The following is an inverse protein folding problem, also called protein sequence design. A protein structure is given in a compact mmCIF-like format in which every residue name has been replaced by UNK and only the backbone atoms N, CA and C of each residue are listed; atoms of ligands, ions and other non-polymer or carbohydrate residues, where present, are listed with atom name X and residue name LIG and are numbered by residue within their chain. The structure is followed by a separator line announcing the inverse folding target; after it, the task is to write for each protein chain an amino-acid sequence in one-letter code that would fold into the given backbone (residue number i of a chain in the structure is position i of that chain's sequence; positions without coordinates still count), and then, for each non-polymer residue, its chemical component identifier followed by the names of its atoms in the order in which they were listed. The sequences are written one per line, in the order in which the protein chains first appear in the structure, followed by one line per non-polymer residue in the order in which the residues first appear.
data_IF_252053593190
#
_entry.id   IF_252053593190
#
_cell.length_a   1.000
_cell.length_b   1.000
_cell.length_c   1.000
_cell.angle_alpha   90.00
_cell.angle_beta   90.00
_cell.angle_gamma   90.00
#
_symmetry.space_group_name_H-M   'P 1'
#
loop_
_entity.id
_entity.type
_entity.pdbx_description
1 polymer ?
#
# COMPACT_ATOMS: atom_id res chain seq x y z
N UNK A 1 -16.61 8.86 12.82
CA UNK A 1 -15.63 8.74 13.22
C UNK A 1 -14.15 8.37 12.43
N UNK A 2 -13.14 8.17 12.91
CA UNK A 2 -11.84 7.85 11.82
C UNK A 2 -11.73 6.23 11.60
N UNK A 3 -10.97 5.85 10.56
CA UNK A 3 -10.77 4.26 10.60
C UNK A 3 -9.24 4.03 10.21
N UNK A 4 -8.70 3.69 10.87
CA UNK A 4 -7.19 3.17 10.15
C UNK A 4 -7.08 1.37 9.85
N UNK A 5 -6.77 1.43 8.59
CA UNK A 5 -6.50 0.18 8.22
C UNK A 5 -5.23 -0.25 7.81
N UNK A 6 -4.82 -1.26 7.90
CA UNK A 6 -3.91 -1.74 7.15
C UNK A 6 -3.54 -2.63 6.01
N UNK A 7 -3.68 -2.01 4.88
CA UNK A 7 -4.66 -2.58 3.81
C UNK A 7 -5.95 -2.79 3.75
N UNK A 8 -6.13 -2.44 2.11
CA UNK A 8 -7.20 -2.94 1.23
C UNK A 8 -7.30 -3.30 0.36
N UNK A 9 -8.29 -2.59 -0.78
CA UNK A 9 -8.57 -3.01 -1.92
C UNK A 9 -7.33 -2.93 -3.00
N UNK A 10 -6.68 -1.76 -2.81
CA UNK A 10 -5.15 -1.17 -3.72
C UNK A 10 -4.73 -2.72 -3.41
N UNK A 11 -4.44 -3.20 -1.97
CA UNK A 11 -3.79 -4.90 -1.60
C UNK A 11 -3.86 -6.01 -2.71
N UNK A 12 -5.29 -5.78 -2.53
CA UNK A 12 -6.34 -6.99 -3.86
C UNK A 12 -5.78 -6.59 -4.96
N UNK A 13 -5.72 -5.51 -5.65
CA UNK A 13 -5.26 -5.02 -7.26
C UNK A 13 -4.24 -5.59 -7.37
N UNK A 14 -2.83 -5.09 -6.33
CA UNK A 14 -1.53 -5.60 -6.34
C UNK A 14 -1.52 -7.15 -6.28
N UNK A 15 -1.51 -7.53 -5.44
CA UNK A 15 -1.77 -9.16 -4.99
C UNK A 15 -2.27 -9.92 -6.00
N UNK A 16 -3.23 -10.00 -6.05
CA UNK A 16 -4.12 -11.01 -7.14
C UNK A 16 -4.49 -10.30 -8.28
N UNK A 17 -4.19 -8.75 -8.90
CA UNK A 17 -4.59 -8.67 -10.16
C UNK A 17 -3.10 -8.58 -10.65
N UNK A 18 -2.10 -8.01 -10.14
CA UNK A 18 -1.32 -7.89 -10.67
C UNK A 18 0.02 -8.97 -10.17
N UNK A 19 0.02 -9.38 -9.07
CA UNK A 19 0.75 -10.62 -8.21
C UNK A 19 0.26 -11.71 -9.55
N UNK A 20 -0.91 -12.27 -9.47
CA UNK A 20 -1.38 -13.54 -9.91
C UNK A 20 -2.05 -13.53 -10.91
N UNK A 21 -2.19 -12.14 -11.79
CA UNK A 21 -2.81 -12.34 -13.29
C UNK A 21 -4.54 -12.48 -13.27
N UNK A 22 -5.07 -11.93 -12.08
CA UNK A 22 -6.41 -11.80 -11.85
C UNK A 22 -6.63 -10.90 -12.57
N UNK A 23 -7.86 -10.69 -13.84
CA UNK A 23 -8.48 -9.44 -14.13
C UNK A 23 -8.98 -8.48 -13.78
N UNK A 24 -8.14 -7.51 -13.85
CA UNK A 24 -8.30 -6.14 -12.94
C UNK A 24 -10.11 -6.11 -13.48
N UNK A 25 -10.80 -6.21 -13.69
CA UNK A 25 -12.32 -6.04 -14.42
C UNK A 25 -12.75 -7.16 -13.77
N UNK A 26 -12.94 -7.84 -13.05
CA UNK A 26 -13.00 -9.00 -12.37
C UNK A 26 -13.16 -8.25 -10.67
N UNK A 27 -12.00 -7.92 -10.95
CA UNK A 27 -11.34 -7.05 -9.10
C UNK A 27 -12.60 -6.11 -8.99
N UNK A 28 -12.63 -5.21 -9.73
CA UNK A 28 -13.06 -3.79 -9.56
C UNK A 28 -14.51 -3.87 -9.94
N UNK A 29 -15.31 -5.11 -10.48
CA UNK A 29 -16.86 -6.00 -10.22
C UNK A 29 -16.99 -6.44 -8.66
N UNK A 30 -15.96 -7.28 -8.37
CA UNK A 30 -16.24 -7.43 -6.86
C UNK A 30 -15.98 -6.54 -5.92
N UNK A 31 -15.47 -5.66 -6.49
CA UNK A 31 -15.18 -4.26 -5.44
C UNK A 31 -16.50 -3.29 -5.56
N UNK A 32 -16.92 -3.51 -6.74
CA UNK A 32 -18.47 -2.56 -6.69
C UNK A 32 -19.64 -3.49 -6.02
N UNK A 33 -19.93 -4.45 -5.85
CA UNK A 33 -20.85 -5.98 -5.04
C UNK A 33 -20.60 -5.44 -3.77
N UNK A 34 -18.91 -5.73 -3.37
CA UNK A 34 -18.92 -6.01 -1.69
C UNK A 34 -19.37 -4.97 -0.94
N UNK A 35 -18.21 -3.65 -1.49
CA UNK A 35 -18.68 -2.28 -0.77
C UNK A 35 -18.95 -1.61 -1.45
N UNK A 36 -19.66 -1.56 -2.04
CA UNK A 36 -20.40 -0.73 -3.16
C UNK A 36 -18.96 0.48 -4.07
N UNK A 37 -18.20 -0.06 -4.51
CA UNK A 37 -16.72 0.37 -5.04
C UNK A 37 -16.24 2.01 -3.75
N UNK A 38 -16.70 1.50 -2.72
CA UNK A 38 -15.88 2.85 -1.76
C UNK A 38 -14.01 2.35 -1.88
N UNK A 39 -13.86 4.09 -1.59
CA UNK A 39 -12.42 4.00 -1.69
C UNK A 39 -12.07 4.85 -0.15
N UNK A 40 -10.81 4.61 0.41
CA UNK A 40 -10.24 5.36 1.25
C UNK A 40 -10.30 6.65 1.02
N UNK A 41 -10.38 7.66 2.19
CA UNK A 41 -10.08 9.12 1.58
C UNK A 41 -8.96 9.45 1.51
N UNK A 42 -7.61 9.04 2.38
CA UNK A 42 -6.24 8.60 2.00
C UNK A 42 -5.72 7.58 2.20
N UNK A 43 -4.34 7.10 1.39
CA UNK A 43 -3.95 6.10 1.66
C UNK A 43 -2.46 6.16 1.10
N UNK A 44 -1.55 5.51 2.04
CA UNK A 44 0.03 5.49 2.08
C UNK A 44 0.63 4.49 2.01
N UNK A 45 1.20 4.43 0.94
CA UNK A 45 2.19 3.04 0.12
C UNK A 45 3.42 3.52 0.85
N UNK A 46 3.86 2.69 1.54
CA UNK A 46 4.89 2.80 2.55
C UNK A 46 6.39 2.18 0.88
N UNK A 47 7.11 3.13 0.28
CA UNK A 47 8.13 2.28 -0.25
C UNK A 47 9.14 1.72 0.38
N UNK A 48 9.59 0.97 0.17
CA UNK A 48 10.84 0.86 0.40
C UNK A 48 11.86 -0.25 -0.49
N UNK A 49 13.06 -0.39 -1.06
CA UNK A 49 14.02 -1.29 -1.78
C UNK A 49 13.29 -3.39 -1.34
N UNK A 50 12.92 -3.66 -1.98
CA UNK A 50 12.51 -4.89 -2.10
C UNK A 50 13.02 -5.69 -1.27
N UNK A 51 14.65 -5.48 -1.24
CA UNK A 51 15.46 -6.42 -0.82
C UNK A 51 15.68 -5.82 1.28
N UNK A 52 15.58 -4.78 1.17
CA UNK A 52 15.28 -4.10 2.72
C UNK A 52 14.12 -5.09 3.45
N UNK A 53 13.17 -4.99 2.49
CA UNK A 53 12.18 -5.40 2.89
C UNK A 53 11.64 -6.67 3.20
N UNK A 54 12.16 -7.37 2.44
CA UNK A 54 12.70 -8.87 2.52
C UNK A 54 13.44 -9.30 3.95
N UNK A 55 14.37 -8.69 3.69
CA UNK A 55 15.37 -8.93 5.18
C UNK A 55 14.39 -8.29 6.59
N UNK A 56 13.76 -7.21 6.54
CA UNK A 56 12.96 -7.08 7.87
C UNK A 56 11.60 -8.13 7.90
N UNK A 57 11.37 -8.63 6.46
CA UNK A 57 9.97 -9.64 7.30
C UNK A 57 10.57 -10.82 7.97
N UNK A 58 11.84 -10.95 7.13
CA UNK A 58 12.81 -12.09 7.48
C UNK A 58 12.95 -12.52 9.27
N UNK A 59 13.26 -11.28 9.50
CA UNK A 59 13.46 -10.66 10.86
C UNK A 59 12.58 -11.32 12.30
N UNK A 60 11.50 -11.12 11.04
CA UNK A 60 10.13 -10.50 12.40
C UNK A 60 9.48 -12.33 12.64
N UNK A 61 10.06 -13.06 11.72
CA UNK A 61 9.59 -14.78 11.55
C UNK A 61 8.39 -14.74 12.66
N UNK A 62 6.68 -14.63 11.37
CA UNK A 62 5.75 -14.97 11.98
C UNK A 62 4.77 -15.48 11.06
N UNK A 63 4.70 -16.86 10.66
CA UNK A 63 3.61 -17.65 10.11
C UNK A 63 3.41 -17.24 8.52
N UNK A 64 3.57 -16.35 7.69
CA UNK A 64 2.73 -15.81 6.81
C UNK A 64 4.01 -15.96 5.72
N UNK A 65 4.96 -17.26 5.57
CA UNK A 65 5.79 -16.98 4.18
C UNK A 65 5.21 -17.15 2.73
N UNK A 66 4.00 -17.49 2.84
CA UNK A 66 3.34 -17.56 1.03
C UNK A 66 3.99 -16.54 0.43
N UNK A 67 3.94 -15.02 0.62
CA UNK A 67 4.27 -14.20 -0.47
C UNK A 67 5.59 -13.74 -0.68
N UNK A 68 6.34 -14.24 0.87
CA UNK A 68 7.85 -13.80 0.86
C UNK A 68 8.77 -14.95 0.44
N UNK A 69 8.28 -16.07 0.28
CA UNK A 69 9.04 -17.33 -1.04
C UNK A 69 8.95 -16.94 -2.32
N UNK A 70 8.27 -16.03 -2.87
CA UNK A 70 7.90 -16.21 -4.28
C UNK A 70 8.46 -15.22 -4.92
N UNK A 71 9.92 -14.94 -3.98
CA UNK A 71 11.30 -14.14 -4.61
C UNK A 71 11.56 -12.52 -5.36
N UNK A 72 12.22 -12.40 -5.50
CA UNK A 72 12.74 -10.72 -5.58
C UNK A 72 11.99 -10.15 -6.79
N UNK A 73 11.92 -11.18 -7.91
CA UNK A 73 11.29 -10.81 -9.18
C UNK A 73 9.74 -10.38 -9.01
N UNK A 74 9.00 -11.37 -7.92
CA UNK A 74 7.41 -11.22 -7.62
C UNK A 74 7.25 -9.50 -6.87
N UNK A 75 8.39 -9.49 -6.02
CA UNK A 75 8.36 -7.97 -5.29
C UNK A 75 8.48 -7.16 -5.87
N UNK A 76 9.40 -6.77 -6.42
CA UNK A 76 9.84 -6.28 -7.45
C UNK A 76 8.56 -5.71 -8.54
N UNK A 77 7.83 -6.59 -9.04
CA UNK A 77 6.44 -6.92 -9.75
C UNK A 77 5.61 -5.76 -8.73
N UNK A 78 5.04 -5.83 -7.52
CA UNK A 78 4.16 -5.50 -6.36
C UNK A 78 4.94 -4.45 -6.38
N UNK A 79 5.77 -3.83 -5.82
CA UNK A 79 6.53 -2.24 -5.98
C UNK A 79 5.92 -1.62 -6.86
N UNK A 80 6.03 -2.31 -7.95
CA UNK A 80 5.93 -1.25 -9.37
C UNK A 80 4.06 -1.36 -9.71
N UNK A 81 3.50 -1.97 -9.66
CA UNK A 81 2.07 -1.89 -9.37
C UNK A 81 1.34 -1.22 -8.22
N UNK A 82 2.03 -0.76 -7.66
CA UNK A 82 1.91 -0.08 -6.30
C UNK A 82 2.02 1.60 -6.66
N UNK A 83 3.25 1.47 -7.37
CA UNK A 83 3.12 3.38 -7.39
C UNK A 83 2.32 3.41 -9.06
N UNK A 84 2.24 2.42 -10.05
CA UNK A 84 0.95 2.79 -10.58
C UNK A 84 -0.14 2.71 -10.42
N UNK A 85 -0.31 2.11 -9.05
CA UNK A 85 -1.81 2.12 -8.61
C UNK A 85 -1.51 4.51 -8.02
N UNK A 86 -0.68 4.70 -7.34
CA UNK A 86 -0.65 6.12 -6.80
C UNK A 86 -0.65 6.93 -7.81
N UNK A 87 0.09 6.83 -8.94
CA UNK A 87 0.39 7.40 -10.45
C UNK A 87 -1.34 7.97 -10.78
N UNK A 88 -2.16 6.52 -10.75
CA UNK A 88 -3.52 6.66 -11.60
C UNK A 88 -4.20 7.75 -10.22
N UNK A 89 -4.08 7.42 -9.26
CA UNK A 89 -5.20 7.97 -8.08
C UNK A 89 -3.92 9.45 -7.18
N UNK A 90 -3.78 10.43 -7.75
CA UNK A 90 -3.17 11.35 -7.03
C UNK A 90 -3.56 11.67 -5.78
N UNK A 91 -5.03 11.90 -6.06
CA UNK A 91 -5.70 12.15 -4.91
C UNK A 91 -5.83 12.03 -3.54
N UNK A 92 -5.73 10.52 -3.84
CA UNK A 92 -6.06 9.83 -2.38
C UNK A 92 -4.81 9.07 -1.84
N UNK A 93 -3.94 8.33 -3.04
CA UNK A 93 -2.43 7.72 -2.81
C UNK A 93 -1.36 8.59 -2.61
N UNK A 94 -0.68 8.44 -1.79
CA UNK A 94 0.20 9.20 -1.33
C UNK A 94 2.16 7.70 -1.45
N UNK A 95 2.40 7.81 -1.63
CA UNK A 95 3.83 7.26 -1.82
C UNK A 95 5.14 7.82 -1.09
N UNK A 96 5.18 7.13 0.34
CA UNK A 96 6.30 7.56 1.26
C UNK A 96 7.39 6.65 1.52
N UNK A 97 8.73 7.51 1.32
CA UNK A 97 9.85 6.45 1.29
C UNK A 97 10.37 6.16 2.60
N UNK A 98 10.21 5.25 3.01
CA UNK A 98 10.53 4.73 4.11
C UNK A 98 12.61 4.05 4.46
N UNK A 99 13.04 4.23 3.33
CA UNK A 99 14.40 4.04 3.41
C UNK A 99 14.97 4.83 4.57
N UNK A 100 14.33 5.83 4.95
CA UNK A 100 15.06 6.92 6.01
C UNK A 100 14.72 6.28 7.67
N UNK A 101 15.06 6.93 8.57
CA UNK A 101 14.36 6.39 10.03
C UNK A 101 12.81 6.62 9.89
N UNK A 102 12.33 6.09 10.75
CA UNK A 102 10.85 5.91 11.17
C UNK A 102 10.22 7.60 11.55
N UNK A 103 10.95 8.45 12.01
CA UNK A 103 10.61 9.24 12.85
C UNK A 103 10.36 10.39 11.46
N UNK A 104 11.28 10.07 10.37
CA UNK A 104 11.00 10.91 9.24
C UNK A 104 9.65 10.38 8.47
N UNK A 105 9.43 9.24 8.10
CA UNK A 105 8.49 8.81 7.32
C UNK A 105 7.27 9.23 8.41
N UNK A 106 7.11 9.14 10.08
CA UNK A 106 5.97 9.87 10.71
C UNK A 106 5.79 11.07 10.62
N UNK A 107 6.78 12.09 10.63
CA UNK A 107 6.55 13.31 10.05
C UNK A 107 6.14 13.69 8.74
N UNK A 108 6.60 12.54 7.63
CA UNK A 108 5.67 12.81 6.20
C UNK A 108 4.60 12.55 6.20
N UNK A 109 4.35 11.46 6.83
CA UNK A 109 2.23 11.00 7.01
C UNK A 109 2.01 12.22 7.88
N UNK A 110 2.27 12.68 8.88
CA UNK A 110 1.51 13.79 9.99
C UNK A 110 1.32 14.67 8.83
N UNK A 111 2.27 15.56 8.12
CA UNK A 111 1.85 16.88 7.49
C UNK A 111 0.93 16.51 6.45
N UNK A 112 1.19 15.34 5.54
CA UNK A 112 -0.07 14.95 4.86
C UNK A 112 -1.53 14.84 5.05
N UNK A 113 -1.56 14.57 6.27
CA UNK A 113 -2.78 13.91 7.09
C UNK A 113 -3.47 15.45 7.50
N UNK A 114 -2.73 16.37 8.05
CA UNK A 114 -2.70 17.68 8.72
C UNK A 114 -3.22 18.55 6.82
N UNK A 115 -2.60 18.20 6.22
CA UNK A 115 -2.73 18.93 5.21
C UNK A 115 -4.45 18.47 4.11
N UNK A 116 -4.42 17.36 4.05
CA UNK A 116 -5.31 16.94 3.98
C UNK A 116 -6.76 16.81 4.24
N UNK A 117 -6.73 16.73 5.68
CA UNK A 117 -8.17 17.62 6.44
C UNK A 117 -7.99 18.61 7.52
N UNK A 118 -6.68 19.74 7.07
CA UNK A 118 -7.63 20.84 7.16
C UNK A 118 -6.85 21.03 9.00
N UNK A 119 -6.36 20.03 9.64
CA UNK A 119 -5.77 19.92 11.08
C UNK A 119 -4.92 20.73 11.47
N UNK A 120 -4.64 21.50 12.52
CA UNK A 120 -3.75 21.92 13.21
C UNK A 120 -3.02 21.47 13.85
N UNK A 121 -1.55 21.56 13.27
CA UNK A 121 0.00 21.35 14.37
C UNK A 121 -0.71 21.36 15.82
N UNK A 122 -0.49 20.14 16.60
CA UNK A 122 -0.86 19.61 17.77
C UNK A 122 0.86 20.33 18.36
#
# INVERSE_FOLDING_TARGET
TWVICDRFIDSTLVYQGYGQNIDKNLIDHLNKIIIDGFQPDLTFILDLPVEKGLKKAQNRSQKENRYEEMGLSFHNKLSDAFKVIAQNNPERCHIIETNQPMEQTALAIQHIIQKKFNLSMV
#
